data_IF_180144871846
#
_entry.id   IF_180144871846
#
_cell.length_a   1.000
_cell.length_b   1.000
_cell.length_c   1.000
_cell.angle_alpha   90.00
_cell.angle_beta   90.00
_cell.angle_gamma   90.00
#
_symmetry.space_group_name_H-M   'P 1'
#
loop_
_entity.id
_entity.type
_entity.pdbx_description
1 polymer ?
#
# COMPACT_ATOMS: atom_id res chain seq x y z
N UNK A 1 -22.47 -21.13 6.58
CA UNK A 1 -21.44 -20.10 7.54
C UNK A 1 -20.86 -19.06 6.30
N UNK A 2 -21.21 -17.99 6.40
CA UNK A 2 -20.94 -16.76 5.88
C UNK A 2 -19.72 -16.39 6.06
N UNK A 3 -18.91 -16.08 5.24
CA UNK A 3 -18.09 -15.20 5.70
C UNK A 3 -17.81 -13.45 4.73
N UNK A 4 -17.88 -12.77 5.58
CA UNK A 4 -17.95 -11.26 4.79
C UNK A 4 -16.99 -10.20 5.27
N UNK A 5 -16.09 -9.05 4.30
CA UNK A 5 -14.81 -8.23 4.87
C UNK A 5 -15.27 -7.24 4.65
N UNK A 6 -14.94 -6.04 5.78
CA UNK A 6 -15.12 -4.68 5.66
C UNK A 6 -13.76 -4.40 6.28
N UNK A 7 -13.17 -3.26 5.23
CA UNK A 7 -12.35 -2.16 5.98
C UNK A 7 -12.80 -0.70 5.81
N UNK A 8 -14.34 -0.63 5.51
CA UNK A 8 -14.69 0.92 5.56
C UNK A 8 -14.64 1.28 4.25
N UNK A 9 -14.18 0.35 3.05
CA UNK A 9 -14.21 0.80 1.80
C UNK A 9 -13.63 -0.40 0.98
N UNK A 10 -14.78 -0.10 -0.47
CA UNK A 10 -14.25 -1.51 -1.09
C UNK A 10 -12.85 -1.40 -1.60
N UNK A 11 -11.98 -0.43 -1.60
CA UNK A 11 -10.68 -0.53 -1.45
C UNK A 11 -9.45 -0.46 -0.20
N UNK A 12 -10.11 -0.61 0.60
CA UNK A 12 -9.31 -0.98 1.94
C UNK A 12 -8.59 -2.47 1.64
N UNK A 13 -7.08 -2.07 1.92
CA UNK A 13 -6.09 -3.13 2.12
C UNK A 13 -6.28 -3.92 3.67
N UNK A 14 -6.52 -3.34 4.80
CA UNK A 14 -6.60 -3.93 5.90
C UNK A 14 -8.37 -4.35 6.32
N UNK A 15 -8.76 -5.27 6.47
CA UNK A 15 -10.01 -5.52 6.46
C UNK A 15 -10.81 -6.52 7.65
N UNK A 16 -11.55 -6.50 8.73
CA UNK A 16 -12.30 -6.75 9.25
C UNK A 16 -13.09 -8.08 8.59
N UNK A 17 -12.87 -8.91 9.52
CA UNK A 17 -13.81 -10.73 8.66
C UNK A 17 -14.79 -10.62 10.23
N UNK A 18 -15.86 -11.02 9.59
CA UNK A 18 -16.93 -11.56 10.00
C UNK A 18 -17.59 -12.89 9.95
N UNK A 19 -17.63 -13.48 10.86
CA UNK A 19 -18.15 -14.64 10.58
C UNK A 19 -19.98 -14.91 11.19
N UNK A 20 -20.80 -15.40 10.14
CA UNK A 20 -21.74 -15.09 10.44
C UNK A 20 -22.75 -16.30 10.16
N UNK A 21 -23.42 -16.63 10.76
CA UNK A 21 -24.90 -17.85 10.32
C UNK A 21 -25.33 -17.62 8.97
N UNK A 22 -25.98 -18.39 8.23
CA UNK A 22 -26.23 -18.60 6.53
C UNK A 22 -27.41 -17.43 6.76
N UNK A 23 -28.72 -17.34 7.58
CA UNK A 23 -29.71 -16.78 8.01
C UNK A 23 -29.56 -15.09 8.02
N UNK A 24 -28.83 -14.93 8.91
CA UNK A 24 -28.48 -13.92 9.06
C UNK A 24 -27.24 -12.36 8.65
N UNK A 25 -27.94 -11.45 7.43
CA UNK A 25 -27.45 -10.72 6.43
C UNK A 25 -26.41 -10.13 7.62
N UNK A 26 -24.65 -9.42 6.79
CA UNK A 26 -24.15 -8.92 7.63
C UNK A 26 -24.34 -7.18 6.99
N UNK A 27 -24.69 -6.34 7.54
CA UNK A 27 -24.16 -4.91 7.06
C UNK A 27 -23.06 -3.83 7.21
N UNK A 28 -22.82 -2.99 6.78
CA UNK A 28 -21.71 -2.44 7.53
C UNK A 28 -21.29 -1.78 8.85
N UNK A 29 -22.32 -1.84 9.39
CA UNK A 29 -22.42 -0.84 10.98
C UNK A 29 -21.73 -2.49 11.61
N UNK A 30 -22.46 -3.10 11.26
CA UNK A 30 -21.69 -4.75 11.78
C UNK A 30 -20.09 -4.92 11.95
N UNK A 31 -19.77 -4.41 10.79
CA UNK A 31 -18.20 -4.63 10.97
C UNK A 31 -17.42 -3.08 12.44
N UNK A 32 -17.87 -3.09 12.63
CA UNK A 32 -17.42 -1.40 13.91
C UNK A 32 -16.16 -1.09 13.41
N UNK A 33 -16.38 -0.31 12.68
CA UNK A 33 -15.58 0.76 12.00
C UNK A 33 -15.84 1.99 12.25
N UNK A 34 -14.77 2.87 12.69
CA UNK A 34 -14.71 4.07 12.62
C UNK A 34 -13.78 4.89 11.60
N UNK A 35 -14.27 6.01 10.45
CA UNK A 35 -13.22 6.40 9.62
C UNK A 35 -12.50 8.22 10.78
N UNK A 36 -11.74 8.51 10.56
CA UNK A 36 -11.38 9.49 10.60
C UNK A 36 -10.89 10.46 10.12
N UNK A 37 -11.29 11.94 9.81
CA UNK A 37 -10.48 12.91 9.29
C UNK A 37 -9.49 13.41 10.59
N UNK A 38 -8.17 13.99 10.09
CA UNK A 38 -6.89 14.19 10.56
C UNK A 38 -6.53 15.62 10.24
N UNK A 39 -7.14 16.93 10.63
CA UNK A 39 -7.06 17.98 10.52
C UNK A 39 -5.31 18.13 11.21
N UNK A 40 -4.71 19.25 10.28
CA UNK A 40 -3.35 18.97 10.63
C UNK A 40 -2.87 20.51 9.58
N UNK A 41 -1.84 21.22 10.32
CA UNK A 41 -1.31 22.53 9.41
C UNK A 41 -0.60 22.02 8.26
N UNK A 42 -1.10 21.11 7.33
CA UNK A 42 -0.50 20.55 6.15
C UNK A 42 -0.12 21.98 5.43
N UNK A 43 -0.07 22.86 5.46
CA UNK A 43 0.59 24.30 4.38
C UNK A 43 2.21 24.01 5.14
N UNK A 44 2.54 23.74 6.72
CA UNK A 44 3.49 23.70 6.85
C UNK A 44 4.31 22.63 7.64
N UNK A 45 3.67 21.46 7.85
CA UNK A 45 3.88 20.15 8.31
C UNK A 45 3.51 18.87 7.06
N UNK A 46 4.11 17.82 6.96
CA UNK A 46 4.35 17.07 5.84
C UNK A 46 3.82 15.89 7.41
N UNK A 47 2.72 15.24 7.01
CA UNK A 47 2.66 13.61 8.01
C UNK A 47 3.07 12.88 6.95
N UNK A 48 3.61 11.65 7.53
CA UNK A 48 3.74 10.51 6.45
C UNK A 48 2.81 9.41 7.28
N UNK A 49 2.85 8.40 6.80
CA UNK A 49 2.27 6.72 7.04
C UNK A 49 2.83 6.40 8.53
N UNK A 50 4.00 6.53 8.65
CA UNK A 50 4.74 6.33 10.11
C UNK A 50 4.55 6.91 10.98
N UNK A 51 4.36 8.56 10.98
CA UNK A 51 4.29 9.31 12.26
C UNK A 51 2.46 9.01 12.79
N UNK A 52 1.80 8.81 11.78
CA UNK A 52 0.62 8.24 12.58
C UNK A 52 0.10 7.03 13.21
N UNK A 53 1.27 6.31 12.56
CA UNK A 53 1.12 4.78 12.98
C UNK A 53 2.19 5.06 14.13
N UNK A 54 3.44 5.79 14.25
CA UNK A 54 3.86 5.64 15.88
C UNK A 54 3.26 6.44 16.70
N UNK A 55 2.00 7.30 16.69
CA UNK A 55 1.20 8.24 17.23
C UNK A 55 0.55 7.13 18.11
N UNK A 56 -0.19 6.42 17.05
CA UNK A 56 -1.29 5.43 17.67
C UNK A 56 -0.26 4.20 18.68
N UNK A 57 0.76 4.00 18.17
CA UNK A 57 1.24 3.28 18.93
C UNK A 57 1.70 3.68 20.32
N UNK A 58 2.56 4.68 20.49
CA UNK A 58 2.39 5.03 21.60
C UNK A 58 1.70 5.36 22.81
N UNK A 59 0.09 5.42 22.31
CA UNK A 59 -0.95 5.30 22.96
C UNK A 59 -0.90 3.90 23.56
N UNK A 60 -0.49 2.82 23.34
CA UNK A 60 -0.28 1.19 23.92
C UNK A 60 -1.29 0.60 22.97
N UNK A 61 -1.53 1.12 22.15
CA UNK A 61 -2.73 -0.06 21.50
C UNK A 61 -2.16 -0.77 20.04
N UNK A 62 -2.94 -1.62 20.42
CA UNK A 62 -2.40 -2.95 19.42
C UNK A 62 -2.74 -2.20 17.51
N UNK A 63 -1.72 -2.85 17.13
CA UNK A 63 -1.95 -2.86 15.55
C UNK A 63 -3.58 -3.64 14.94
N UNK A 64 -3.51 -4.63 15.31
CA UNK A 64 -5.14 -5.22 14.98
C UNK A 64 -6.14 -3.85 15.25
N UNK A 65 -6.13 -3.04 15.56
CA UNK A 65 -7.42 -2.04 16.12
C UNK A 65 -7.18 -0.75 15.40
N UNK A 66 -6.50 -1.25 14.17
CA UNK A 66 -6.01 0.22 12.88
C UNK A 66 -6.34 -0.76 11.59
N UNK A 67 -7.51 0.20 10.90
CA UNK A 67 -7.52 -0.12 9.28
C UNK A 67 -6.26 0.46 8.49
N UNK A 68 -6.93 0.91 7.26
CA UNK A 68 -5.85 1.77 6.63
C UNK A 68 -5.74 2.91 6.83
N UNK A 69 -4.30 4.06 6.55
CA UNK A 69 -3.87 5.57 6.90
C UNK A 69 -3.74 6.06 5.62
N UNK A 70 -5.11 6.20 5.17
CA UNK A 70 -4.34 7.71 4.33
C UNK A 70 -3.88 8.91 4.58
N UNK A 71 -3.09 9.34 4.00
CA UNK A 71 -1.91 10.92 3.57
C UNK A 71 -1.71 10.99 2.80
N UNK A 72 -2.27 12.44 1.83
CA UNK A 72 -1.87 12.57 0.91
C UNK A 72 -2.11 14.21 0.42
N UNK A 73 -1.98 15.08 -0.60
CA UNK A 73 -2.13 16.35 -0.73
C UNK A 73 -2.93 16.90 0.55
N UNK A 74 -2.23 16.55 1.63
CA UNK A 74 -2.26 17.65 2.99
C UNK A 74 -3.76 17.05 3.20
N UNK A 75 -4.31 15.67 2.78
CA UNK A 75 -5.59 15.52 3.83
C UNK A 75 -4.83 13.89 4.54
N UNK A 76 -5.11 14.02 5.47
CA UNK A 76 -5.32 12.73 6.32
C UNK A 76 -5.98 12.00 6.96
N UNK A 77 -6.51 10.56 6.54
CA UNK A 77 -7.46 10.05 7.34
C UNK A 77 -6.83 8.52 7.83
N UNK A 78 -7.74 7.83 8.92
CA UNK A 78 -7.51 7.07 9.44
C UNK A 78 -8.66 5.86 9.69
N UNK A 79 -8.73 4.65 9.90
CA UNK A 79 -9.63 3.74 10.01
C UNK A 79 -9.20 3.08 11.09
N UNK A 80 -10.17 3.11 12.53
CA UNK A 80 -9.93 2.35 13.51
C UNK A 80 -11.20 1.81 13.91
N UNK A 81 -11.20 0.45 14.78
CA UNK A 81 -12.10 -0.46 15.17
C UNK A 81 -13.03 1.03 16.15
N UNK A 82 -14.30 0.42 16.36
CA UNK A 82 -15.50 1.76 16.81
C UNK A 82 -15.17 1.43 18.28
N UNK A 83 -14.95 0.45 18.90
CA UNK A 83 -14.40 0.22 20.41
C UNK A 83 -13.28 1.02 20.88
N UNK A 84 -12.44 1.50 20.27
CA UNK A 84 -10.82 2.33 20.03
C UNK A 84 -11.12 3.87 20.03
N UNK A 85 -12.52 3.98 19.12
CA UNK A 85 -12.51 5.61 18.26
C UNK A 85 -12.39 6.47 19.76
N UNK A 86 -13.16 6.41 20.59
CA UNK A 86 -12.83 7.77 21.22
C UNK A 86 -11.76 7.89 22.11
N UNK A 87 -11.04 7.08 22.54
CA UNK A 87 -9.91 7.17 22.86
C UNK A 87 -8.80 7.51 22.45
N UNK A 88 -9.04 7.27 21.08
CA UNK A 88 -7.94 7.42 19.99
C UNK A 88 -8.39 9.14 19.74
N UNK A 89 -9.47 9.47 19.48
CA UNK A 89 -10.18 10.82 19.01
C UNK A 89 -9.53 11.37 20.60
N UNK A 90 -9.65 11.64 21.74
CA UNK A 90 -9.45 12.46 22.59
C UNK A 90 -7.84 12.48 23.09
N UNK A 91 -7.29 11.40 22.65
CA UNK A 91 -5.69 11.50 23.41
C UNK A 91 -4.92 11.47 22.01
N UNK A 92 -5.35 11.42 20.63
CA UNK A 92 -4.37 11.94 19.83
C UNK A 92 -4.01 13.12 19.49
N UNK A 93 -3.64 13.91 20.55
CA UNK A 93 -3.35 15.38 19.87
C UNK A 93 -2.42 15.92 19.36
N UNK A 94 -1.13 15.24 19.10
CA UNK A 94 -0.14 15.37 18.22
C UNK A 94 0.35 14.10 17.48
N UNK A 95 1.08 14.34 16.13
CA UNK A 95 1.31 13.67 15.31
C UNK A 95 2.75 13.86 14.93
N UNK A 96 3.81 13.03 15.02
CA UNK A 96 4.93 13.92 14.72
C UNK A 96 5.18 14.92 15.69
N UNK A 97 5.66 16.34 14.62
CA UNK A 97 5.80 17.11 15.56
C UNK A 97 4.41 18.30 14.81
N UNK A 98 3.21 17.73 14.32
CA UNK A 98 2.05 18.46 14.03
C UNK A 98 1.10 18.37 15.29
N UNK A 99 0.26 19.28 15.89
CA UNK A 99 -0.94 19.21 16.96
C UNK A 99 -2.02 19.33 15.40
N UNK A 100 -2.73 18.30 15.86
CA UNK A 100 -3.73 17.44 15.14
C UNK A 100 -5.31 17.67 15.85
N UNK A 101 -6.26 17.64 15.09
CA UNK A 101 -7.80 17.28 15.61
C UNK A 101 -7.76 16.15 14.62
N UNK A 102 -8.98 14.97 15.19
CA UNK A 102 -9.61 14.19 14.77
C UNK A 102 -10.98 14.29 14.90
N UNK A 103 -11.81 14.21 13.70
CA UNK A 103 -13.11 14.27 13.50
C UNK A 103 -13.69 13.41 12.77
N UNK A 104 -14.76 12.45 13.80
CA UNK A 104 -15.54 11.50 12.55
C UNK A 104 -16.08 11.72 11.53
N UNK A 105 -16.05 10.88 10.29
CA UNK A 105 -16.39 10.98 9.38
C UNK A 105 -17.61 10.02 8.61
N UNK A 106 -18.29 9.81 8.31
CA UNK A 106 -19.02 8.84 7.37
C UNK A 106 -18.15 7.86 7.08
N UNK A 107 -18.14 6.57 6.15
CA UNK A 107 -17.26 6.10 6.05
C UNK A 107 -17.14 6.11 4.28
N UNK A 108 -18.19 6.74 3.70
CA UNK A 108 -18.95 7.02 2.59
C UNK A 108 -17.73 8.08 2.08
N UNK A 109 -17.19 8.59 2.69
CA UNK A 109 -16.06 9.75 2.82
C UNK A 109 -15.23 9.39 2.90
N UNK A 110 -14.60 7.95 2.86
CA UNK A 110 -13.20 7.23 2.85
C UNK A 110 -12.80 7.48 1.50
N UNK A 111 -11.38 8.49 1.45
CA UNK A 111 -10.58 8.74 0.32
C UNK A 111 -10.26 7.23 -0.19
N UNK A 112 -10.61 7.04 -1.73
CA UNK A 112 -10.02 6.04 -2.58
C UNK A 112 -8.97 6.48 -2.71
N UNK A 113 -7.55 5.64 -2.28
CA UNK A 113 -6.03 5.77 -2.90
C UNK A 113 -6.21 5.37 -4.18
N UNK A 114 -5.28 6.98 -4.51
CA UNK A 114 -5.26 6.77 -6.03
C UNK A 114 -4.29 5.73 -6.23
N UNK A 115 -3.96 4.72 -6.63
CA UNK A 115 -3.27 3.79 -7.14
C UNK A 115 -2.77 4.60 -8.22
N UNK A 116 -1.77 5.55 -8.15
CA UNK A 116 -0.77 6.02 -8.95
C UNK A 116 0.03 5.26 -9.70
N UNK A 117 -0.08 4.60 -10.64
CA UNK A 117 0.64 4.03 -11.68
C UNK A 117 0.92 4.57 -12.52
N UNK A 118 2.48 5.54 -12.50
CA UNK A 118 2.92 6.02 -13.74
C UNK A 118 3.81 5.10 -14.67
N UNK A 119 3.39 5.31 -15.83
CA UNK A 119 3.84 4.92 -16.80
C UNK A 119 5.20 4.94 -16.95
N UNK A 120 6.34 4.39 -17.36
CA UNK A 120 7.72 4.70 -17.68
C UNK A 120 8.24 3.80 -18.86
N UNK A 121 9.22 3.82 -19.60
CA UNK A 121 9.92 3.52 -20.46
C UNK A 121 11.50 3.45 -19.82
N UNK A 122 12.03 1.71 -20.15
CA UNK A 122 13.34 1.85 -19.79
C UNK A 122 13.85 0.79 -21.12
N UNK A 123 15.01 0.82 -21.36
CA UNK A 123 16.11 0.13 -21.82
C UNK A 123 16.88 -1.40 -21.53
N UNK A 124 16.78 -2.42 -21.31
CA UNK A 124 17.20 -3.51 -20.89
C UNK A 124 18.44 -4.29 -21.69
N UNK A 125 19.42 -4.65 -20.75
CA UNK A 125 19.84 -6.03 -21.44
C UNK A 125 19.41 -7.37 -21.82
N UNK A 126 18.40 -7.78 -21.21
CA UNK A 126 17.78 -8.83 -21.14
C UNK A 126 16.48 -8.85 -20.28
N UNK A 127 15.53 -9.53 -20.74
CA UNK A 127 14.26 -10.25 -19.46
C UNK A 127 14.43 -10.81 -18.10
N UNK A 128 16.09 -10.68 -18.05
CA UNK A 128 16.30 -11.58 -16.26
C UNK A 128 15.73 -10.26 -15.48
N UNK A 129 14.76 -10.84 -14.15
CA UNK A 129 14.31 -10.01 -12.96
C UNK A 129 15.40 -9.30 -12.45
N UNK A 130 16.73 -9.97 -12.26
CA UNK A 130 17.64 -9.16 -11.71
C UNK A 130 17.91 -7.95 -12.42
N UNK A 131 17.83 -7.88 -13.77
CA UNK A 131 18.19 -6.22 -14.95
C UNK A 131 17.32 -5.75 -14.80
N UNK A 132 15.76 -6.28 -15.38
CA UNK A 132 14.91 -5.89 -14.88
C UNK A 132 14.53 -4.83 -13.78
N UNK A 133 14.73 -5.26 -12.26
CA UNK A 133 14.39 -4.74 -11.33
C UNK A 133 15.37 -3.81 -11.51
N UNK A 134 16.46 -4.23 -11.26
CA UNK A 134 18.00 -3.01 -11.30
C UNK A 134 17.36 -1.82 -11.83
N UNK A 135 16.84 -1.97 -13.33
CA UNK A 135 16.28 -0.95 -14.08
C UNK A 135 15.60 0.35 -13.29
N UNK A 136 14.13 -0.67 -13.33
CA UNK A 136 12.78 0.22 -12.80
C UNK A 136 12.98 1.02 -11.35
N UNK A 137 13.62 -0.12 -10.13
CA UNK A 137 13.68 0.76 -9.16
C UNK A 137 14.93 1.78 -8.76
N UNK A 138 15.89 1.50 -10.28
CA UNK A 138 17.14 2.36 -10.26
C UNK A 138 18.31 2.04 -8.67
N UNK A 139 18.27 0.67 -9.13
CA UNK A 139 19.07 0.07 -8.01
C UNK A 139 20.11 -0.70 -8.53
N UNK A 140 21.35 -0.63 -8.34
CA UNK A 140 22.26 -1.79 -8.96
C UNK A 140 22.19 -3.32 -8.86
N UNK A 141 22.13 -4.20 -9.31
CA UNK A 141 22.48 -5.61 -9.36
C UNK A 141 22.68 -6.55 -8.00
N UNK A 142 23.71 -5.77 -7.57
CA UNK A 142 24.11 -6.96 -5.88
C UNK A 142 23.34 -5.62 -4.89
N UNK A 143 22.77 -4.74 -4.98
CA UNK A 143 21.61 -4.58 -4.21
C UNK A 143 20.05 -5.40 -4.44
N UNK A 144 19.99 -5.72 -5.59
CA UNK A 144 18.56 -6.14 -5.93
C UNK A 144 18.67 -7.74 -6.15
N UNK A 145 19.90 -8.61 -6.30
CA UNK A 145 20.01 -10.39 -5.97
C UNK A 145 19.91 -10.71 -4.88
N UNK A 146 20.07 -9.86 -3.40
CA UNK A 146 19.83 -10.61 -2.20
C UNK A 146 18.21 -9.56 -1.85
N UNK A 147 17.29 -9.02 -2.64
CA UNK A 147 15.86 -9.46 -2.18
C UNK A 147 15.34 -10.49 -3.08
N UNK A 148 15.96 -11.18 -4.37
CA UNK A 148 14.95 -11.78 -4.91
C UNK A 148 15.56 -13.14 -4.09
N UNK A 149 17.31 -13.69 -3.93
CA UNK A 149 17.73 -14.91 -2.91
C UNK A 149 16.90 -15.23 -1.61
N UNK A 150 16.06 -13.64 -1.07
CA UNK A 150 15.41 -14.05 0.09
C UNK A 150 14.04 -14.11 0.16
N UNK A 151 13.35 -14.06 -1.27
CA UNK A 151 12.19 -14.43 -1.37
C UNK A 151 11.33 -13.51 -1.00
N UNK A 152 11.93 -12.33 -1.35
CA UNK A 152 11.17 -10.86 -1.03
C UNK A 152 10.58 -10.33 -2.07
N UNK A 153 10.97 -10.84 -3.40
CA UNK A 153 10.06 -10.28 -4.55
C UNK A 153 8.92 -11.60 -5.06
N UNK A 154 8.44 -10.99 -5.62
CA UNK A 154 7.19 -11.90 -6.33
C UNK A 154 6.60 -11.85 -8.16
N UNK A 155 6.48 -12.55 -8.40
CA UNK A 155 6.46 -12.20 -9.52
C UNK A 155 5.05 -12.87 -9.91
N UNK A 156 3.88 -12.48 -10.14
CA UNK A 156 2.31 -12.84 -10.46
C UNK A 156 1.91 -13.52 -9.15
N UNK A 157 1.91 -12.76 -8.15
CA UNK A 157 1.80 -13.30 -6.78
C UNK A 157 2.60 -14.66 -5.81
N UNK A 158 3.06 -15.21 -6.82
CA UNK A 158 4.40 -16.06 -6.81
C UNK A 158 6.04 -15.92 -6.21
N UNK A 159 6.34 -16.20 -5.26
CA UNK A 159 7.94 -16.17 -5.03
C UNK A 159 8.67 -16.70 -5.85
N UNK A 160 9.26 -15.22 -6.08
CA UNK A 160 10.53 -15.59 -7.38
C UNK A 160 11.94 -15.37 -6.50
N UNK A 161 12.91 -16.55 -6.75
CA UNK A 161 14.21 -16.92 -5.56
C UNK A 161 15.05 -16.91 -6.93
N UNK A 162 15.11 -16.25 -8.19
CA UNK A 162 16.13 -16.76 -8.80
C UNK A 162 16.43 -15.55 -9.50
N UNK A 163 17.39 -14.87 -9.60
CA UNK A 163 17.93 -13.80 -10.24
C UNK A 163 17.48 -13.57 -12.15
N UNK A 164 17.60 -14.79 -12.26
CA UNK A 164 17.69 -15.51 -13.71
C UNK A 164 16.21 -15.83 -14.50
N UNK A 165 15.11 -15.45 -13.55
CA UNK A 165 14.07 -15.92 -13.63
C UNK A 165 13.76 -15.17 -14.76
N UNK A 166 13.00 -15.17 -16.29
CA UNK A 166 12.36 -14.20 -17.12
C UNK A 166 11.03 -13.90 -17.37
N UNK A 167 11.28 -12.74 -17.43
CA UNK A 167 9.98 -11.86 -16.96
C UNK A 167 9.73 -11.77 -18.53
N UNK A 168 7.81 -11.85 -18.66
CA UNK A 168 7.59 -11.48 -19.65
C UNK A 168 6.49 -10.43 -19.87
N UNK A 169 5.85 -10.05 -20.82
CA UNK A 169 4.70 -9.12 -21.00
C UNK A 169 3.50 -9.06 -19.74
N UNK A 170 2.82 -8.35 -19.61
CA UNK A 170 2.04 -8.87 -18.49
C UNK A 170 2.46 -9.03 -16.96
N UNK A 171 3.61 -9.63 -17.02
CA UNK A 171 3.93 -9.88 -15.65
C UNK A 171 3.88 -8.85 -14.41
N UNK A 172 2.98 -8.91 -13.07
CA UNK A 172 2.95 -8.20 -12.23
C UNK A 172 4.26 -8.66 -11.09
N UNK A 173 5.13 -7.48 -10.68
CA UNK A 173 6.25 -7.95 -10.23
C UNK A 173 5.99 -7.07 -8.61
N UNK A 174 6.32 -7.51 -7.63
CA UNK A 174 6.56 -6.78 -6.04
C UNK A 174 7.32 -7.18 -5.17
N UNK A 175 7.99 -6.17 -5.15
CA UNK A 175 10.21 -6.09 -4.66
C UNK A 175 9.09 -5.28 -2.80
N UNK A 176 8.85 -6.05 -1.88
CA UNK A 176 9.46 -5.68 -0.65
C UNK A 176 9.84 -4.41 -0.56
N UNK A 177 9.49 -3.45 0.57
CA UNK A 177 9.61 -2.03 0.30
C UNK A 177 10.16 -1.05 -0.48
N UNK A 178 9.85 -1.41 -1.87
CA UNK A 178 9.96 -1.16 -2.99
C UNK A 178 8.65 -0.92 -3.82
N UNK A 179 7.75 -1.27 -4.00
CA UNK A 179 6.00 -1.69 -4.05
C UNK A 179 5.83 -2.56 -5.22
N UNK A 180 5.24 -1.99 -6.27
CA UNK A 180 4.74 -3.22 -7.49
C UNK A 180 5.19 -2.36 -8.75
N UNK A 181 5.25 -3.07 -9.28
CA UNK A 181 5.85 -3.30 -11.09
C UNK A 181 4.99 -3.72 -11.79
N UNK A 182 4.18 -3.58 -13.09
CA UNK A 182 3.75 -4.38 -13.76
C UNK A 182 4.60 -4.23 -15.41
N UNK A 183 4.85 -5.27 -15.91
CA UNK A 183 5.37 -5.12 -17.44
C UNK A 183 4.58 -4.91 -18.87
N UNK A 184 4.18 -3.64 -19.17
CA UNK A 184 3.17 -3.43 -20.17
C UNK A 184 3.22 -3.94 -21.78
N UNK A 185 4.51 -3.56 -22.04
CA UNK A 185 5.16 -4.39 -23.35
C UNK A 185 6.49 -4.11 -23.46
N UNK A 186 6.85 -5.28 -24.21
CA UNK A 186 8.16 -5.17 -24.69
C UNK A 186 8.80 -5.18 -26.19
N UNK A 187 9.24 -3.66 -26.20
CA UNK A 187 9.23 -3.05 -27.78
C UNK A 187 9.89 -3.42 -28.45
N UNK A 188 10.29 -4.48 -28.71
CA UNK A 188 11.85 -5.13 -29.78
C UNK A 188 12.78 -4.07 -29.25
N UNK A 189 13.76 -4.24 -30.32
CA UNK A 189 15.67 -4.10 -29.57
C UNK A 189 15.84 -2.78 -30.40
N UNK A 190 16.98 -1.91 -29.89
CA UNK A 190 17.23 -0.87 -29.99
C UNK A 190 18.68 -1.32 -31.27
N UNK A 191 19.54 -0.35 -31.55
CA UNK A 191 20.72 -0.60 -32.69
C UNK A 191 21.51 -1.20 -32.21
N UNK A 192 21.59 -1.16 -30.72
CA UNK A 192 22.38 -1.70 -30.10
C UNK A 192 22.71 -3.07 -29.25
N UNK A 193 21.49 -3.87 -29.60
CA UNK A 193 20.65 -4.74 -29.10
C UNK A 193 20.61 -5.32 -27.66
N UNK A 194 19.94 -3.89 -26.88
CA UNK A 194 19.20 -3.75 -26.34
C UNK A 194 17.79 -3.38 -26.12
N UNK A 195 17.03 -4.32 -24.86
CA UNK A 195 15.59 -4.42 -25.30
C UNK A 195 14.66 -3.00 -25.07
N UNK A 196 13.56 -2.75 -25.59
CA UNK A 196 12.91 -1.30 -25.04
C UNK A 196 11.46 -2.40 -24.12
N UNK A 197 11.62 -1.78 -22.95
CA UNK A 197 10.45 -2.19 -21.79
C UNK A 197 9.30 -1.08 -21.67
N UNK A 198 8.19 -0.82 -21.86
CA UNK A 198 6.83 0.02 -21.60
C UNK A 198 6.91 -0.86 -20.13
N UNK A 199 7.00 -0.38 -18.69
CA UNK A 199 6.46 -0.59 -17.67
C UNK A 199 5.72 0.54 -16.48
N UNK A 200 4.63 0.14 -16.20
CA UNK A 200 4.15 0.64 -14.87
C UNK A 200 4.45 0.58 -13.45
N UNK A 201 4.68 1.12 -12.91
CA UNK A 201 5.57 1.45 -11.57
C UNK A 201 4.32 1.94 -10.15
N UNK A 202 3.79 1.53 -9.16
CA UNK A 202 3.17 2.19 -8.42
C UNK A 202 3.72 3.58 -7.51
N UNK A 203 3.75 3.87 -7.05
CA UNK A 203 4.47 5.11 -6.68
C UNK A 203 3.60 5.38 -5.14
#
# INVERSE_FOLDING_TARGET
MNLSFSGGSNYAERRRVRLTPPYLETTEEDFQLTLFSIDYPAKFVSLEHRDVLGALMNLGLKREKFGDIFIRDGIAQMVTATEIADYVEFNVQTIGKATVRLHKIPLSEHVKPVEEWEEFAATVSSLRLDVVLAQIYKLSRSKVVPYIEKGLVKVNWKIADQPAFMLAEGDYISVRKFGRAHIIAIEGRTKKEKLRLRYRRMI
#
